data_IF_152422166479
#
_entry.id   IF_152422166479
#
_cell.length_a   1.000
_cell.length_b   1.000
_cell.length_c   1.000
_cell.angle_alpha   90.00
_cell.angle_beta   90.00
_cell.angle_gamma   90.00
#
_symmetry.space_group_name_H-M   'P 1'
#
loop_
_entity.id
_entity.type
_entity.pdbx_description
1 polymer ?
#
# COMPACT_ATOMS: atom_id res chain seq x y z
N UNK A 1 7.41 -19.67 -10.21
CA UNK A 1 6.48 -19.81 -9.34
C UNK A 1 6.87 -20.30 -7.76
N UNK A 2 7.05 -19.83 -7.21
CA UNK A 2 7.32 -20.53 -5.52
C UNK A 2 5.82 -21.70 -5.50
N UNK A 3 5.91 -22.65 -5.76
CA UNK A 3 4.97 -23.92 -5.64
C UNK A 3 4.32 -23.75 -4.17
N UNK A 4 4.10 -22.63 -3.36
CA UNK A 4 3.31 -22.89 -2.27
C UNK A 4 1.65 -22.55 -2.80
N UNK A 5 0.80 -23.54 -2.12
CA UNK A 5 -0.55 -23.71 -1.46
C UNK A 5 -1.00 -22.27 -2.23
N UNK A 6 -1.35 -21.53 -3.10
CA UNK A 6 -2.00 -19.99 -3.31
C UNK A 6 -3.38 -20.53 -2.88
N UNK A 7 -4.32 -19.43 -1.71
CA UNK A 7 -5.61 -19.70 -1.27
C UNK A 7 -6.10 -18.41 -1.97
N UNK A 8 -7.06 -19.17 -2.58
CA UNK A 8 -8.17 -17.79 -3.14
C UNK A 8 -9.13 -18.20 -2.28
N UNK A 9 -9.41 -16.66 -1.72
CA UNK A 9 -10.60 -16.06 -1.12
C UNK A 9 -11.78 -15.11 -2.16
N UNK A 10 -13.17 -15.52 -2.42
CA UNK A 10 -13.86 -15.37 -3.33
C UNK A 10 -15.08 -15.64 -2.58
N UNK A 11 -15.91 -13.97 -2.95
CA UNK A 11 -17.16 -14.27 -2.31
C UNK A 11 -17.25 -12.38 -2.61
N UNK A 12 -18.47 -12.10 -1.50
CA UNK A 12 -18.45 -10.66 -1.40
C UNK A 12 -17.80 -10.07 -0.13
N UNK A 13 -17.56 -9.10 -0.18
CA UNK A 13 -16.12 -8.34 0.90
C UNK A 13 -16.28 -8.78 2.34
N UNK A 14 -17.90 -9.00 2.63
CA UNK A 14 -18.10 -9.54 4.08
C UNK A 14 -17.76 -10.89 4.61
N UNK A 15 -18.02 -11.80 3.43
CA UNK A 15 -17.24 -13.25 3.93
C UNK A 15 -15.89 -13.12 3.08
N UNK A 16 -15.59 -12.40 2.38
CA UNK A 16 -13.75 -12.13 1.77
C UNK A 16 -13.08 -11.54 3.57
N UNK A 17 -13.85 -10.84 4.09
CA UNK A 17 -13.41 -10.16 5.87
C UNK A 17 -13.45 -11.02 6.97
N UNK A 18 -14.77 -12.02 6.47
CA UNK A 18 -14.80 -12.99 7.92
C UNK A 18 -13.55 -14.36 7.41
N UNK A 19 -13.45 -14.76 6.40
CA UNK A 19 -11.86 -15.09 6.20
C UNK A 19 -10.63 -15.16 6.76
N UNK A 20 -10.32 -13.28 6.25
CA UNK A 20 -9.60 -12.81 7.00
C UNK A 20 -9.52 -12.81 8.22
N UNK A 21 -10.67 -12.30 9.15
CA UNK A 21 -10.18 -12.47 10.55
C UNK A 21 -10.34 -14.13 11.16
N UNK A 22 -10.44 -15.09 10.32
CA UNK A 22 -10.45 -16.40 10.64
C UNK A 22 -8.91 -16.77 10.70
N UNK A 23 -8.50 -15.93 9.66
CA UNK A 23 -6.76 -16.76 9.80
C UNK A 23 -6.50 -15.62 10.60
N UNK A 24 -6.73 -14.52 10.75
CA UNK A 24 -6.41 -13.53 11.79
C UNK A 24 -5.79 -14.21 13.40
N UNK A 25 -7.33 -14.79 13.42
CA UNK A 25 -7.72 -15.97 14.89
C UNK A 25 -6.29 -17.36 14.51
N UNK A 26 -6.12 -17.63 14.43
CA UNK A 26 -5.25 -18.47 13.78
C UNK A 26 -4.15 -18.20 13.79
N UNK A 27 -3.90 -16.86 14.10
CA UNK A 27 -2.25 -16.05 14.17
C UNK A 27 -1.53 -15.86 12.82
N UNK A 28 -2.15 -16.00 12.24
CA UNK A 28 -1.97 -14.85 10.55
C UNK A 28 -2.55 -13.58 10.27
N UNK A 29 -0.52 -13.52 10.60
CA UNK A 29 -0.60 -11.84 10.88
C UNK A 29 -0.42 -10.96 9.76
N UNK A 30 0.19 -11.51 8.58
CA UNK A 30 0.54 -11.14 7.09
C UNK A 30 -0.59 -11.36 5.97
N UNK A 31 -0.47 -10.77 5.28
CA UNK A 31 -1.33 -11.61 4.08
C UNK A 31 -0.47 -10.77 2.56
N UNK A 32 -0.37 -11.50 1.91
CA UNK A 32 -0.17 -11.13 0.49
C UNK A 32 -1.14 -11.35 -0.49
N UNK A 33 -1.81 -10.19 -0.93
CA UNK A 33 -2.70 -10.29 -2.17
C UNK A 33 -2.16 -10.30 -3.09
N UNK A 34 -2.76 -10.77 -3.99
CA UNK A 34 -2.25 -11.01 -5.52
C UNK A 34 -3.14 -11.19 -6.98
N UNK A 35 -4.59 -10.40 -6.65
CA UNK A 35 -6.03 -10.31 -7.45
C UNK A 35 -5.37 -10.03 -9.07
N UNK A 36 -6.05 -10.10 -9.83
CA UNK A 36 -6.24 -9.42 -10.91
C UNK A 36 -7.81 -9.39 -11.57
N UNK A 37 -7.33 -7.92 -12.36
CA UNK A 37 -6.32 -7.01 -12.68
C UNK A 37 -6.20 -6.08 -11.32
N UNK A 38 -4.75 -6.53 -11.26
CA UNK A 38 -4.04 -6.01 -10.05
C UNK A 38 -4.14 -4.63 -9.31
N UNK A 39 -4.52 -3.58 -10.45
CA UNK A 39 -4.35 -1.88 -9.76
C UNK A 39 -6.29 -2.32 -9.45
N UNK A 40 -6.85 -2.74 -10.07
CA UNK A 40 -8.73 -2.65 -10.14
C UNK A 40 -9.25 -3.50 -8.91
N UNK A 41 -8.19 -4.87 -8.68
CA UNK A 41 -8.59 -5.56 -7.50
C UNK A 41 -7.89 -4.64 -6.51
N UNK A 42 -6.64 -3.94 -6.58
CA UNK A 42 -6.22 -3.51 -5.14
C UNK A 42 -7.34 -2.02 -5.00
N UNK A 43 -8.09 -1.44 -5.74
CA UNK A 43 -8.92 -0.51 -4.98
C UNK A 43 -10.32 -1.13 -4.77
N UNK A 44 -10.99 -2.66 -5.36
CA UNK A 44 -11.98 -2.82 -5.13
C UNK A 44 -11.96 -3.50 -3.48
N UNK A 45 -10.17 -4.17 -3.65
CA UNK A 45 -10.49 -4.85 -2.03
C UNK A 45 -10.01 -3.46 -0.91
N UNK A 46 -9.11 -2.39 -1.71
CA UNK A 46 -9.36 -1.49 -1.03
C UNK A 46 -10.85 -0.85 -0.02
N UNK A 47 -11.37 -0.41 -1.21
CA UNK A 47 -12.79 0.31 -1.16
C UNK A 47 -13.89 -0.88 -0.57
N UNK A 48 -13.98 -2.29 -0.79
CA UNK A 48 -14.84 -2.94 -0.15
C UNK A 48 -14.55 -3.41 1.37
N UNK A 49 -13.28 -4.13 1.14
CA UNK A 49 -13.02 -5.20 2.59
C UNK A 49 -12.56 -4.42 3.57
N UNK A 50 -11.58 -3.56 3.36
CA UNK A 50 -11.08 -2.38 4.43
C UNK A 50 -11.69 -1.69 5.44
N UNK A 51 -12.63 -1.24 5.30
CA UNK A 51 -13.80 -0.85 5.96
C UNK A 51 -14.33 -1.77 7.23
N UNK A 52 -14.84 -3.20 6.35
CA UNK A 52 -15.06 -4.17 7.17
C UNK A 52 -14.33 -4.82 8.03
N UNK A 53 -13.25 -4.91 8.30
CA UNK A 53 -11.91 -5.12 8.57
C UNK A 53 -11.63 -3.78 9.65
N UNK A 54 -12.12 -2.31 9.87
CA UNK A 54 -12.02 -1.21 10.16
C UNK A 54 -13.09 -1.64 11.33
N UNK A 55 -14.29 -1.73 10.89
CA UNK A 55 -15.57 -1.95 11.83
C UNK A 55 -15.53 -3.23 12.63
N UNK A 56 -14.46 -4.47 12.33
CA UNK A 56 -14.44 -5.25 13.59
C UNK A 56 -13.00 -5.12 14.29
N UNK A 57 -12.42 -4.15 14.40
CA UNK A 57 -11.06 -3.72 15.43
C UNK A 57 -9.83 -4.29 14.37
N UNK A 58 -9.76 -5.20 13.25
CA UNK A 58 -8.63 -5.62 12.79
C UNK A 58 -7.53 -5.10 11.68
N UNK A 59 -8.35 -3.68 11.41
CA UNK A 59 -7.16 -2.65 11.06
C UNK A 59 -7.46 -1.46 11.79
N UNK A 60 -6.61 -0.51 11.96
CA UNK A 60 -6.63 0.73 12.69
C UNK A 60 -6.96 1.64 11.32
N UNK A 61 -7.86 2.42 11.47
CA UNK A 61 -8.27 3.78 10.71
C UNK A 61 -7.30 4.56 10.54
N UNK A 62 -6.18 4.28 9.41
CA UNK A 62 -5.13 5.05 8.85
C UNK A 62 -6.31 5.89 7.92
N UNK A 63 -6.22 7.20 7.97
CA UNK A 63 -6.78 8.32 6.82
C UNK A 63 -6.11 8.24 5.76
N UNK A 64 -7.03 7.74 4.98
CA UNK A 64 -6.44 7.89 3.44
C UNK A 64 -6.19 9.16 2.83
N UNK A 65 -4.73 8.64 3.08
CA UNK A 65 -4.04 9.83 2.94
C UNK A 65 -3.43 9.68 1.38
N UNK A 66 -3.52 9.81 0.15
CA UNK A 66 -3.64 9.38 -1.16
C UNK A 66 -1.86 9.68 -1.32
N UNK A 67 -0.97 11.19 -0.84
CA UNK A 67 -0.21 11.61 -0.92
C UNK A 67 0.89 11.47 -0.07
N UNK A 68 0.63 11.02 1.03
CA UNK A 68 1.90 11.21 1.98
C UNK A 68 3.21 10.36 1.98
N UNK A 69 3.00 9.44 0.95
CA UNK A 69 4.21 8.59 0.76
C UNK A 69 5.29 8.89 -0.44
N UNK A 70 4.71 10.36 -1.30
CA UNK A 70 5.63 10.64 -2.61
C UNK A 70 6.24 11.41 -1.42
N UNK A 71 7.33 11.87 -0.51
CA UNK A 71 8.36 12.40 -0.18
C UNK A 71 9.32 11.80 -2.06
N UNK A 72 9.30 13.05 -2.86
CA UNK A 72 10.02 13.31 -3.91
C UNK A 72 10.95 12.39 -4.22
N UNK A 73 10.65 11.53 -5.61
CA UNK A 73 12.10 11.10 -6.02
C UNK A 73 13.16 12.05 -6.17
N UNK A 74 13.91 11.87 -5.47
CA UNK A 74 15.12 12.44 -5.28
C UNK A 74 15.30 13.76 -6.44
N UNK A 75 15.86 15.10 -6.14
CA UNK A 75 16.55 15.78 -6.35
C UNK A 75 18.05 15.48 -6.89
N UNK A 76 17.76 14.72 -8.01
CA UNK A 76 19.16 14.48 -9.08
C UNK A 76 19.65 16.06 -9.21
N UNK A 77 20.50 16.55 -7.98
CA UNK A 77 20.93 17.66 -8.51
C UNK A 77 22.46 16.74 -10.23
N UNK A 78 21.49 17.28 -10.92
CA UNK A 78 22.90 17.03 -12.64
C UNK A 78 23.94 17.17 -12.04
N UNK A 79 25.43 16.66 -12.31
CA UNK A 79 26.25 17.22 -11.93
C UNK A 79 26.60 17.30 -13.57
N UNK A 80 26.96 18.97 -14.20
CA UNK A 80 27.61 18.76 -15.32
C UNK A 80 28.98 18.62 -14.84
N UNK A 81 29.78 18.30 -16.37
CA UNK A 81 30.80 17.97 -16.31
C UNK A 81 31.66 19.21 -16.56
N UNK A 82 32.33 19.99 -15.30
CA UNK A 82 33.24 21.32 -15.31
C UNK A 82 32.30 22.52 -15.54
N UNK A 83 32.80 23.20 -14.64
CA UNK A 83 32.66 24.64 -14.12
C UNK A 83 32.37 24.85 -12.40
N UNK A 84 33.56 26.02 -11.69
CA UNK A 84 32.96 25.81 -10.46
C UNK A 84 31.64 26.38 -9.95
N UNK A 85 31.50 26.05 -8.35
CA UNK A 85 30.70 26.81 -7.52
C UNK A 85 30.91 28.37 -7.72
N UNK A 86 29.45 28.67 -8.30
CA UNK A 86 29.58 30.48 -8.07
C UNK A 86 28.27 30.60 -6.85
N UNK A 87 29.21 30.97 -6.12
CA UNK A 87 28.15 31.49 -4.44
C UNK A 87 27.60 32.98 -5.36
N UNK A 88 26.34 32.78 -5.10
CA UNK A 88 25.22 33.90 -5.20
C UNK A 88 25.29 34.45 -4.17
N UNK A 89 25.61 36.05 -3.43
CA UNK A 89 25.96 36.65 -2.11
C UNK A 89 24.06 37.03 -2.37
N UNK A 90 23.47 37.20 -1.04
CA UNK A 90 22.10 37.68 -1.14
C UNK A 90 21.82 39.06 -0.96
N UNK A 91 21.68 40.22 -1.77
CA UNK A 91 21.60 41.02 -1.77
C UNK A 91 19.85 41.45 -0.84
N UNK A 92 19.75 42.27 0.28
CA UNK A 92 18.61 42.82 1.05
C UNK A 92 17.74 43.15 0.19
#
# INVERSE_FOLDING_TARGET
MRGGAGTALVGSHAEVADRIEEYHALGVEHFVLSGYPHLEEAYWFGEGVTPELSRRGLLSTVPASPLLGVSGAESRTATAPGGAPLLLAGGR
#
